data_IF_479630186782
#
_entry.id   IF_479630186782
#
_cell.length_a   1.000
_cell.length_b   1.000
_cell.length_c   1.000
_cell.angle_alpha   90.00
_cell.angle_beta   90.00
_cell.angle_gamma   90.00
#
_symmetry.space_group_name_H-M   'P 1'
#
loop_
_entity.id
_entity.type
_entity.pdbx_description
1 polymer ?
#
# COMPACT_ATOMS: atom_id res chain seq x y z
N UNK A 1 -23.08 -31.02 29.23
CA UNK A 1 -24.19 -30.40 28.81
C UNK A 1 -22.78 -29.37 29.50
N UNK A 2 -22.45 -28.37 28.65
CA UNK A 2 -21.61 -27.51 28.73
C UNK A 2 -22.64 -26.04 28.80
N UNK A 3 -22.10 -25.28 29.71
CA UNK A 3 -22.59 -23.96 30.02
C UNK A 3 -21.43 -23.12 29.86
N UNK A 4 -21.71 -21.96 29.34
CA UNK A 4 -20.86 -21.09 29.06
C UNK A 4 -21.42 -19.92 29.83
N UNK A 5 -20.38 -18.97 31.19
CA UNK A 5 -20.77 -18.17 31.32
C UNK A 5 -20.50 -17.01 31.04
N UNK A 6 -21.25 -15.55 31.02
CA UNK A 6 -20.85 -14.68 30.13
C UNK A 6 -21.44 -13.40 31.53
N UNK A 7 -20.23 -12.40 31.39
CA UNK A 7 -20.55 -11.09 32.29
C UNK A 7 -20.74 -10.04 31.67
N UNK A 8 -21.87 -9.42 31.57
CA UNK A 8 -22.76 -8.19 30.79
C UNK A 8 -21.97 -7.21 31.54
N UNK A 9 -22.11 -6.08 30.92
CA UNK A 9 -21.37 -5.00 30.83
C UNK A 9 -21.56 -3.91 32.21
N UNK A 10 -22.90 -4.39 33.07
CA UNK A 10 -23.16 -4.44 34.55
C UNK A 10 -22.70 -5.08 35.31
N UNK A 11 -21.89 -5.95 35.22
CA UNK A 11 -21.15 -6.98 36.27
C UNK A 11 -21.87 -8.00 36.32
N UNK A 12 -23.33 -8.41 35.73
CA UNK A 12 -23.99 -9.52 36.21
C UNK A 12 -23.67 -10.85 35.41
N UNK A 13 -23.77 -11.52 35.86
CA UNK A 13 -23.29 -13.14 35.42
C UNK A 13 -24.75 -13.59 34.59
N UNK A 14 -24.09 -13.97 33.54
CA UNK A 14 -25.49 -14.88 33.01
C UNK A 14 -25.23 -16.18 32.45
N UNK A 15 -25.95 -17.24 32.72
CA UNK A 15 -25.38 -18.46 32.25
C UNK A 15 -26.48 -19.05 30.67
N UNK A 16 -25.47 -19.13 29.71
CA UNK A 16 -26.33 -19.06 28.44
C UNK A 16 -26.08 -20.48 28.12
N UNK A 17 -26.88 -21.65 27.61
CA UNK A 17 -27.11 -23.07 27.04
C UNK A 17 -25.91 -22.92 25.78
N UNK A 18 -25.35 -23.98 25.64
CA UNK A 18 -24.66 -24.25 24.28
C UNK A 18 -25.24 -24.14 23.13
N UNK A 19 -26.23 -24.34 22.90
CA UNK A 19 -27.77 -24.83 21.76
C UNK A 19 -28.15 -23.49 21.61
N UNK A 20 -28.10 -22.70 23.03
CA UNK A 20 -28.90 -21.33 22.64
C UNK A 20 -27.34 -20.50 22.17
N UNK A 21 -26.17 -20.56 22.15
CA UNK A 21 -25.35 -19.70 21.70
C UNK A 21 -25.28 -20.68 20.12
N UNK A 22 -25.35 -21.33 19.41
CA UNK A 22 -25.57 -21.93 18.23
C UNK A 22 -26.47 -21.39 17.03
N UNK A 23 -27.70 -21.11 18.16
CA UNK A 23 -28.85 -20.10 17.52
C UNK A 23 -28.63 -18.61 17.20
N UNK A 24 -27.75 -18.30 17.91
CA UNK A 24 -27.27 -16.78 17.41
C UNK A 24 -26.84 -16.78 16.67
N UNK A 25 -27.62 -15.67 15.65
CA UNK A 25 -26.83 -15.29 14.34
C UNK A 25 -25.95 -14.00 14.83
N UNK A 26 -24.88 -14.35 14.24
CA UNK A 26 -23.78 -13.39 14.29
C UNK A 26 -24.69 -12.27 13.62
N UNK A 27 -24.80 -10.91 14.21
CA UNK A 27 -25.28 -10.00 13.37
C UNK A 27 -23.99 -8.76 13.10
N UNK A 28 -23.49 -9.30 12.17
CA UNK A 28 -22.11 -8.82 11.06
C UNK A 28 -22.64 -7.06 10.59
N UNK A 29 -23.90 -6.60 10.48
CA UNK A 29 -24.52 -5.20 9.87
C UNK A 29 -24.47 -4.61 11.20
N UNK A 30 -24.53 -5.10 12.14
CA UNK A 30 -24.29 -3.93 13.42
C UNK A 30 -23.39 -4.01 14.34
N UNK A 31 -23.18 -4.69 14.47
CA UNK A 31 -21.39 -5.01 15.01
C UNK A 31 -20.59 -4.63 14.30
N UNK A 32 -20.06 -4.73 12.72
CA UNK A 32 -18.68 -4.46 12.58
C UNK A 32 -18.31 -2.78 12.30
N UNK A 33 -19.55 -2.04 12.19
CA UNK A 33 -19.61 -0.80 11.76
C UNK A 33 -19.69 -0.04 13.31
N UNK A 34 -20.00 -0.86 13.97
CA UNK A 34 -20.05 -0.10 15.66
C UNK A 34 -18.18 0.13 16.10
N UNK A 35 -17.39 -1.20 15.97
CA UNK A 35 -16.35 -1.63 16.06
C UNK A 35 -15.37 -0.58 14.92
N UNK A 36 -15.59 -0.30 13.62
CA UNK A 36 -14.85 -0.10 12.91
C UNK A 36 -14.34 1.88 13.38
N UNK A 37 -16.20 2.34 13.63
CA UNK A 37 -16.13 3.51 13.70
C UNK A 37 -15.27 3.78 15.04
N UNK A 38 -15.46 3.01 16.55
CA UNK A 38 -14.93 2.67 17.69
C UNK A 38 -13.00 3.30 17.41
N UNK A 39 -12.33 2.46 16.99
CA UNK A 39 -11.14 2.25 16.10
C UNK A 39 -10.64 3.48 15.49
N UNK A 40 -11.19 3.99 14.46
CA UNK A 40 -11.00 5.12 14.12
C UNK A 40 -11.31 6.28 15.10
N UNK A 41 -12.18 6.80 15.43
CA UNK A 41 -12.19 7.65 16.38
C UNK A 41 -11.30 7.57 17.74
N UNK A 42 -11.16 6.29 18.66
CA UNK A 42 -10.54 6.07 19.46
C UNK A 42 -8.63 6.02 18.98
N UNK A 43 -8.65 5.84 17.75
CA UNK A 43 -7.08 6.07 17.50
C UNK A 43 -6.22 4.35 17.90
N UNK A 44 -6.75 3.90 17.70
CA UNK A 44 -6.91 2.11 18.53
C UNK A 44 -5.40 1.39 18.54
N UNK A 45 -5.11 1.98 17.23
CA UNK A 45 -4.22 1.17 16.61
C UNK A 45 -2.58 2.32 16.05
N UNK A 46 -2.91 3.13 16.82
CA UNK A 46 -1.98 4.50 16.46
C UNK A 46 -0.84 3.98 17.36
N UNK A 47 0.50 3.89 16.57
CA UNK A 47 2.03 3.68 17.17
C UNK A 47 2.50 4.75 17.69
N UNK A 48 2.84 4.75 18.72
CA UNK A 48 3.59 5.77 19.61
C UNK A 48 5.17 6.62 19.01
N UNK A 49 5.39 7.48 18.76
CA UNK A 49 6.82 8.11 18.66
C UNK A 49 7.07 7.92 20.08
N UNK A 50 8.63 7.19 19.74
CA UNK A 50 9.68 7.23 20.60
C UNK A 50 9.36 6.85 22.10
N UNK A 51 8.38 5.58 21.84
CA UNK A 51 7.74 4.90 23.18
C UNK A 51 9.47 4.24 23.51
N UNK A 52 9.89 4.20 24.73
CA UNK A 52 11.07 3.27 25.14
C UNK A 52 10.58 1.98 25.95
N UNK A 53 9.32 2.11 26.12
CA UNK A 53 9.13 0.99 27.24
C UNK A 53 8.40 -0.44 26.43
N UNK A 54 7.92 -0.12 25.53
CA UNK A 54 7.67 -1.35 24.38
C UNK A 54 8.43 -1.70 23.76
N UNK A 55 8.81 -3.13 23.48
CA UNK A 55 9.39 -3.54 22.11
C UNK A 55 8.80 -3.47 21.13
N UNK A 56 9.56 -2.89 19.77
CA UNK A 56 8.62 -2.03 18.59
C UNK A 56 8.92 -3.17 17.79
N UNK A 57 7.71 -3.15 16.89
CA UNK A 57 7.08 -4.07 15.72
C UNK A 57 6.67 -3.26 14.71
N UNK A 58 7.83 -3.44 13.58
CA UNK A 58 7.24 -3.16 11.90
C UNK A 58 6.22 -3.93 11.31
N UNK A 59 5.06 -3.50 11.23
CA UNK A 59 4.46 -4.85 10.61
C UNK A 59 4.59 -3.86 8.88
N UNK A 60 4.88 -4.78 8.09
CA UNK A 60 5.21 -4.10 6.69
C UNK A 60 4.09 -4.76 5.51
N UNK A 61 3.52 -4.04 5.02
CA UNK A 61 2.34 -5.10 3.69
C UNK A 61 2.83 -4.05 2.34
N UNK A 62 2.67 -4.39 1.20
CA UNK A 62 2.73 -3.75 0.04
C UNK A 62 1.87 -2.81 -0.07
N UNK A 63 2.03 -1.63 -0.68
CA UNK A 63 1.08 -0.71 -1.25
C UNK A 63 -0.03 -0.77 -2.41
N UNK A 64 -1.27 -0.64 -2.00
CA UNK A 64 -1.87 -0.94 -3.22
C UNK A 64 -1.94 0.07 -4.19
N UNK A 65 -1.85 0.05 -5.84
CA UNK A 65 -1.98 0.73 -6.69
C UNK A 65 -3.57 1.26 -6.86
N UNK A 66 -3.24 2.65 -6.24
CA UNK A 66 -5.11 3.04 -6.61
C UNK A 66 -5.52 3.22 -7.84
N UNK A 67 -5.56 2.06 -8.55
CA UNK A 67 -5.81 2.40 -10.28
C UNK A 67 -7.02 1.18 -10.21
N UNK A 68 -7.86 1.78 -10.84
CA UNK A 68 -9.55 1.47 -10.96
C UNK A 68 -10.42 1.34 -10.07
N UNK A 69 -11.07 0.28 -9.98
CA UNK A 69 -12.70 0.63 -8.90
C UNK A 69 -12.57 0.37 -7.61
N UNK A 70 -10.98 -0.48 -7.03
CA UNK A 70 -10.86 -0.79 -5.69
C UNK A 70 -10.01 -1.89 -5.74
N UNK A 71 -10.17 -2.38 -4.30
CA UNK A 71 -9.19 -3.58 -4.10
C UNK A 71 -10.13 -4.59 -4.87
N UNK A 72 -8.92 -5.89 -4.63
CA UNK A 72 -9.37 -6.93 -5.34
C UNK A 72 -8.85 -8.07 -3.95
N UNK A 73 -9.00 -9.64 -4.42
CA UNK A 73 -9.06 -10.46 -3.38
C UNK A 73 -7.23 -10.65 -3.73
N UNK A 74 -6.73 -9.86 -4.12
CA UNK A 74 -5.16 -10.33 -4.14
C UNK A 74 -4.89 -9.36 -3.04
N UNK A 75 -5.42 -8.59 -3.27
CA UNK A 75 -5.31 -7.30 -1.55
C UNK A 75 -5.38 -7.70 -0.38
N UNK A 76 -6.48 -8.38 -0.06
CA UNK A 76 -7.22 -8.69 1.12
C UNK A 76 -6.32 -9.79 2.00
N UNK A 77 -5.90 -11.15 0.77
CA UNK A 77 -4.92 -12.02 1.49
C UNK A 77 -3.49 -11.55 2.14
N UNK A 78 -2.70 -10.58 1.74
CA UNK A 78 -1.49 -10.34 2.46
C UNK A 78 -2.22 -9.60 3.54
N UNK A 79 -3.09 -8.69 3.29
CA UNK A 79 -3.41 -7.60 4.47
C UNK A 79 -4.21 -8.46 5.79
N UNK A 80 -4.72 -9.57 5.45
CA UNK A 80 -5.67 -10.21 6.29
C UNK A 80 -4.50 -10.99 7.11
N UNK A 81 -3.26 -11.63 6.63
CA UNK A 81 -2.33 -12.59 6.95
C UNK A 81 -1.47 -11.80 8.09
N UNK A 82 -0.97 -10.32 7.42
CA UNK A 82 -0.57 -9.25 8.07
C UNK A 82 -1.18 -8.81 9.69
N UNK A 83 -2.24 -8.39 9.33
CA UNK A 83 -2.73 -8.25 10.47
C UNK A 83 -3.58 -9.23 11.51
N UNK A 84 -3.32 -10.20 11.49
CA UNK A 84 -3.86 -11.24 12.42
C UNK A 84 -2.08 -11.04 13.37
N UNK A 85 -0.95 -10.67 12.65
CA UNK A 85 0.32 -10.57 13.42
C UNK A 85 0.48 -9.55 13.82
N UNK A 86 -0.03 -8.68 13.26
CA UNK A 86 0.02 -7.22 14.20
C UNK A 86 -0.71 -7.16 15.29
N UNK A 87 -2.54 -7.70 15.17
CA UNK A 87 -2.92 -7.44 16.11
C UNK A 87 -2.33 -8.18 17.63
N UNK A 88 -1.41 -9.94 16.90
CA UNK A 88 -1.32 -10.77 18.61
C UNK A 88 -0.18 -10.21 18.84
N UNK A 89 0.70 -9.01 18.12
CA UNK A 89 2.17 -8.40 18.59
C UNK A 89 1.74 -6.83 19.60
N UNK A 90 0.14 -6.62 19.15
CA UNK A 90 -0.14 -5.69 20.19
C UNK A 90 -0.87 -6.30 21.58
N UNK A 91 -1.04 -7.54 21.24
CA UNK A 91 -1.95 -8.36 22.31
C UNK A 91 -0.32 -8.40 23.36
N UNK A 92 0.65 -9.11 22.86
CA UNK A 92 2.03 -9.10 23.22
C UNK A 92 2.77 -8.12 23.86
N UNK A 93 2.25 -6.59 24.01
CA UNK A 93 2.46 -5.84 24.57
C UNK A 93 3.88 -4.72 23.79
N UNK A 94 3.58 -5.24 22.18
CA UNK A 94 4.38 -4.64 21.60
C UNK A 94 4.18 -3.02 20.87
N UNK A 95 4.65 -1.79 20.67
CA UNK A 95 4.30 -0.84 20.52
C UNK A 95 4.37 -1.25 18.59
N UNK A 96 3.59 -1.37 17.95
CA UNK A 96 3.34 -1.97 16.57
C UNK A 96 2.92 -0.78 15.43
N UNK A 97 3.77 -0.63 14.57
CA UNK A 97 3.62 0.30 13.48
C UNK A 97 3.09 -0.39 12.22
N UNK A 98 2.11 -0.06 12.06
CA UNK A 98 1.28 -1.08 10.63
C UNK A 98 0.54 0.28 9.76
N UNK A 99 1.83 0.65 8.91
CA UNK A 99 1.41 1.59 8.04
C UNK A 99 0.45 1.43 6.67
N UNK A 100 -0.55 2.31 6.32
CA UNK A 100 -1.11 2.11 4.96
C UNK A 100 -0.47 3.13 3.66
N UNK A 101 -0.61 2.73 3.40
CA UNK A 101 -0.50 4.02 1.60
C UNK A 101 -1.01 3.81 0.37
N UNK A 102 -0.67 4.40 -0.70
CA UNK A 102 -1.10 4.07 -2.07
C UNK A 102 0.28 4.70 -2.81
N UNK A 103 0.35 3.58 -3.82
CA UNK A 103 1.46 3.71 -5.02
C UNK A 103 1.03 4.51 -5.84
N UNK A 104 0.47 5.74 -5.86
CA UNK A 104 -0.56 6.98 -6.75
C UNK A 104 0.14 7.20 -7.84
N UNK A 105 1.21 7.26 -8.16
CA UNK A 105 1.69 7.13 -9.62
C UNK A 105 1.99 6.46 -10.80
N UNK A 106 1.39 6.91 -11.78
CA UNK A 106 1.14 5.61 -12.84
C UNK A 106 0.21 6.04 -14.29
N UNK A 107 0.55 4.83 -15.06
CA UNK A 107 0.21 5.60 -16.28
C UNK A 107 -1.17 4.97 -16.66
N UNK A 108 -1.47 3.68 -16.12
CA UNK A 108 -3.26 3.69 -15.81
C UNK A 108 -3.91 4.77 -15.73
N UNK A 109 -3.74 5.14 -14.21
CA UNK A 109 -4.60 6.63 -14.10
C UNK A 109 -4.50 7.47 -14.95
N UNK A 110 -3.23 7.92 -15.33
CA UNK A 110 -3.08 9.13 -16.57
C UNK A 110 -3.51 8.98 -18.02
N UNK A 111 -4.16 7.68 -18.47
CA UNK A 111 -4.58 7.49 -19.53
C UNK A 111 -6.44 7.73 -19.59
N UNK A 112 -6.35 6.77 -18.19
CA UNK A 112 -8.06 6.92 -17.65
C UNK A 112 -8.56 8.20 -17.86
N UNK A 113 -7.52 9.68 -17.36
CA UNK A 113 -7.99 10.52 -17.35
C UNK A 113 -7.55 11.62 -18.71
N UNK A 114 -6.94 10.65 -19.54
CA UNK A 114 -6.94 11.86 -20.68
C UNK A 114 -8.08 10.99 -21.28
N UNK A 115 -8.48 10.01 -21.44
CA UNK A 115 -9.50 9.47 -21.95
C UNK A 115 -10.82 9.96 -21.50
N UNK A 116 -11.11 10.92 -20.64
CA UNK A 116 -12.48 10.37 -19.90
C UNK A 116 -12.36 12.37 -19.66
N UNK A 117 -11.44 13.12 -20.12
CA UNK A 117 -11.06 14.56 -19.75
C UNK A 117 -10.98 15.26 -18.42
N UNK A 118 -10.32 13.98 -17.43
CA UNK A 118 -10.62 14.25 -15.98
C UNK A 118 -8.63 15.03 -15.60
N UNK A 119 -9.10 15.83 -14.87
CA UNK A 119 -7.37 15.71 -13.95
C UNK A 119 -6.83 14.74 -13.41
N UNK A 120 -5.80 14.11 -13.76
CA UNK A 120 -5.21 13.14 -13.16
C UNK A 120 -5.29 12.91 -11.87
N UNK A 121 -4.64 14.32 -10.93
CA UNK A 121 -4.97 14.34 -9.67
C UNK A 121 -6.66 13.84 -8.73
N UNK A 122 -7.73 14.52 -9.42
CA UNK A 122 -9.01 14.52 -9.41
C UNK A 122 -9.16 12.33 -9.17
N UNK A 123 -8.86 11.61 -10.51
CA UNK A 123 -9.10 10.01 -10.80
C UNK A 123 -8.00 9.86 -9.11
N UNK A 124 -7.35 10.09 -9.20
CA UNK A 124 -6.06 9.24 -8.29
C UNK A 124 -6.85 9.71 -6.64
N UNK A 125 -7.05 10.79 -6.56
CA UNK A 125 -7.95 11.54 -4.92
C UNK A 125 -9.38 10.19 -5.18
N UNK A 126 -10.56 10.22 -5.62
CA UNK A 126 -11.33 9.78 -5.75
C UNK A 126 -11.22 8.31 -5.79
N UNK A 127 -10.24 7.75 -6.37
CA UNK A 127 -9.55 6.14 -5.91
C UNK A 127 -9.32 6.09 -4.45
N UNK A 128 -8.48 6.86 -4.18
CA UNK A 128 -7.79 6.63 -2.59
C UNK A 128 -8.64 7.06 -1.57
N UNK A 129 -9.84 7.80 -1.82
CA UNK A 129 -10.94 7.36 -1.13
C UNK A 129 -11.84 6.27 -1.20
N UNK A 130 -11.87 5.65 -2.18
CA UNK A 130 -12.64 4.08 -1.93
C UNK A 130 -11.54 2.93 -1.41
N UNK A 131 -10.70 3.30 -2.12
CA UNK A 131 -9.86 2.26 -1.31
C UNK A 131 -9.74 2.29 0.36
N UNK A 132 -9.34 3.42 0.91
CA UNK A 132 -9.63 3.88 2.04
C UNK A 132 -10.75 2.97 2.78
N UNK A 133 -12.07 3.56 1.84
CA UNK A 133 -13.27 3.01 2.50
C UNK A 133 -13.30 1.42 2.66
N UNK A 134 -12.70 0.99 1.54
CA UNK A 134 -12.85 -0.60 1.21
C UNK A 134 -11.65 -1.06 2.51
N UNK A 135 -10.57 -1.01 2.98
CA UNK A 135 -10.00 -1.10 3.70
C UNK A 135 -10.01 -1.21 5.35
N UNK A 136 -11.23 0.23 5.43
CA UNK A 136 -11.83 0.38 6.77
C UNK A 136 -12.78 -0.45 6.67
N UNK A 137 -13.47 -0.73 6.02
CA UNK A 137 -14.57 -1.73 6.01
C UNK A 137 -14.53 -3.56 5.88
N UNK A 138 -13.01 -3.69 5.85
CA UNK A 138 -12.20 -4.71 6.20
C UNK A 138 -11.96 -5.02 7.77
N UNK A 139 -11.88 -3.72 8.04
CA UNK A 139 -11.68 -3.53 9.87
C UNK A 139 -10.52 -3.77 9.95
N UNK A 140 -9.01 -3.66 8.99
CA UNK A 140 -7.35 -3.59 9.24
C UNK A 140 -7.08 -3.00 9.88
N UNK A 141 -6.22 -3.25 10.73
CA UNK A 141 -5.79 -2.26 12.26
C UNK A 141 -4.67 -1.63 11.72
N UNK A 142 -4.80 -0.91 11.04
CA UNK A 142 -3.89 0.23 10.06
C UNK A 142 -3.51 1.33 10.80
N UNK A 143 -2.39 1.92 11.16
CA UNK A 143 -2.32 3.31 11.81
C UNK A 143 -2.84 4.12 10.78
N UNK A 144 -3.65 4.65 11.02
CA UNK A 144 -4.36 5.62 9.66
C UNK A 144 -3.52 7.18 9.96
N UNK A 145 -2.93 7.41 10.87
CA UNK A 145 -1.97 8.52 11.35
C UNK A 145 -1.04 8.59 10.48
N UNK A 146 -0.65 7.42 9.82
CA UNK A 146 0.62 7.52 9.37
C UNK A 146 0.04 6.50 7.80
N UNK A 147 -0.69 7.42 7.39
CA UNK A 147 -0.83 6.77 5.89
C UNK A 147 -0.60 7.82 4.82
N UNK A 148 -0.04 7.57 3.77
CA UNK A 148 1.00 7.92 2.68
C UNK A 148 0.52 7.81 1.25
N UNK A 149 0.46 9.00 1.11
CA UNK A 149 0.52 9.37 -0.46
C UNK A 149 1.40 9.42 -1.00
N UNK A 150 2.06 8.81 -2.25
CA UNK A 150 3.21 8.80 -3.09
C UNK A 150 3.32 10.10 -3.85
N UNK A 151 2.12 10.52 -4.22
CA UNK A 151 1.56 11.97 -5.10
C UNK A 151 1.55 13.09 -4.30
N UNK A 152 1.83 12.78 -3.06
CA UNK A 152 1.88 13.88 -2.03
C UNK A 152 3.43 15.04 -1.99
N UNK A 153 3.75 15.78 -2.46
CA UNK A 153 4.67 16.93 -2.62
C UNK A 153 5.47 16.56 -1.44
N UNK A 154 4.53 16.21 0.08
CA UNK A 154 5.29 16.47 0.92
C UNK A 154 6.34 14.85 1.18
N UNK A 155 5.69 13.36 0.44
CA UNK A 155 6.14 12.74 0.67
C UNK A 155 7.29 12.66 -0.66
N UNK A 156 6.99 12.92 -2.01
CA UNK A 156 8.02 12.77 -2.96
C UNK A 156 8.83 13.85 -3.15
N UNK A 157 9.13 14.99 -2.33
CA UNK A 157 10.19 15.64 -1.89
C UNK A 157 11.84 14.68 -1.53
N UNK A 158 11.40 13.93 -1.00
CA UNK A 158 12.39 12.72 -0.60
C UNK A 158 13.10 12.04 -1.84
N UNK A 159 12.31 11.80 -2.73
CA UNK A 159 12.39 11.24 -3.64
C UNK A 159 13.44 11.78 -4.81
N UNK A 160 12.80 13.33 -4.85
CA UNK A 160 13.61 14.25 -5.33
C UNK A 160 15.07 14.89 -4.80
N UNK A 161 15.21 14.61 -3.28
CA UNK A 161 16.11 14.32 -2.76
C UNK A 161 17.39 13.83 -2.78
N UNK A 162 16.96 12.31 -2.62
CA UNK A 162 18.02 11.19 -3.32
C UNK A 162 18.36 11.46 -4.31
N UNK A 163 17.83 11.67 -5.51
CA UNK A 163 18.09 11.93 -6.81
C UNK A 163 19.35 12.59 -6.93
N UNK A 164 19.18 13.99 -6.30
CA UNK A 164 19.74 15.40 -6.50
C UNK A 164 21.14 14.96 -5.58
N UNK A 165 21.11 13.55 -4.48
CA UNK A 165 22.51 13.17 -3.65
C UNK A 165 22.65 12.15 -5.09
N UNK A 166 22.15 11.62 -5.89
CA UNK A 166 22.81 10.17 -6.53
C UNK A 166 23.39 11.67 -7.55
N UNK A 167 22.91 12.89 -8.12
CA UNK A 167 23.73 13.81 -9.48
C UNK A 167 24.60 14.58 -8.69
N UNK A 168 24.72 14.39 -7.38
CA UNK A 168 26.33 14.87 -6.49
C UNK A 168 27.16 14.52 -6.70
N UNK A 169 26.90 13.11 -6.44
CA UNK A 169 27.64 12.13 -6.30
C UNK A 169 28.64 11.84 -7.69
N UNK A 170 28.09 12.00 -8.79
CA UNK A 170 28.14 11.52 -9.91
C UNK A 170 27.58 9.98 -10.34
N UNK A 171 26.53 9.89 -9.62
CA UNK A 171 25.19 8.31 -10.45
C UNK A 171 24.86 8.20 -11.01
N UNK A 172 24.28 9.68 -10.96
CA UNK A 172 22.99 10.14 -12.24
C UNK A 172 23.82 11.36 -12.86
N UNK A 173 23.25 10.67 -14.37
CA UNK A 173 23.72 11.63 -15.39
C UNK A 173 22.79 11.63 -16.20
N UNK A 174 22.82 12.70 -17.75
CA UNK A 174 22.00 12.49 -18.68
C UNK A 174 22.13 11.66 -20.49
N UNK A 175 21.92 11.62 -20.68
CA UNK A 175 22.24 10.78 -21.88
C UNK A 175 21.20 10.36 -23.04
N UNK A 176 21.38 10.58 -24.31
CA UNK A 176 20.56 10.41 -25.51
C UNK A 176 20.42 8.80 -25.51
N UNK A 177 19.66 8.15 -25.59
CA UNK A 177 19.82 6.41 -26.34
C UNK A 177 18.33 5.89 -26.74
N UNK A 178 18.66 4.74 -27.42
CA UNK A 178 17.35 4.74 -28.15
C UNK A 178 16.41 4.01 -27.22
N UNK A 179 15.34 4.29 -27.26
CA UNK A 179 13.77 3.40 -26.07
C UNK A 179 13.24 2.57 -26.84
N UNK A 180 12.16 1.82 -26.76
CA UNK A 180 11.16 1.60 -27.46
C UNK A 180 9.94 2.55 -26.43
N UNK A 181 9.44 2.85 -27.75
CA UNK A 181 7.96 3.93 -27.80
C UNK A 181 7.31 3.29 -28.41
N UNK A 182 5.99 2.95 -27.55
CA UNK A 182 4.70 2.73 -27.98
C UNK A 182 3.77 3.99 -28.78
N UNK A 183 3.61 4.11 -29.99
CA UNK A 183 3.09 5.49 -31.20
C UNK A 183 1.66 5.62 -30.44
N UNK A 184 0.80 4.63 -29.79
CA UNK A 184 -0.67 4.89 -29.17
C UNK A 184 -0.58 5.56 -27.82
N UNK A 185 0.22 4.52 -26.97
CA UNK A 185 0.56 5.11 -25.83
C UNK A 185 1.02 6.65 -25.46
N UNK A 186 2.07 6.27 -26.12
CA UNK A 186 3.23 8.28 -26.56
C UNK A 186 4.00 7.64 -24.95
N UNK A 187 4.58 6.41 -24.87
CA UNK A 187 5.24 6.38 -23.69
C UNK A 187 6.37 5.74 -23.61
N UNK A 188 7.37 5.51 -23.15
CA UNK A 188 8.59 5.01 -23.35
C UNK A 188 8.05 3.42 -22.57
N UNK A 189 8.40 1.98 -23.17
CA UNK A 189 8.30 0.87 -22.91
C UNK A 189 9.57 0.29 -21.78
N UNK A 190 9.63 -0.40 -21.19
CA UNK A 190 11.10 -1.48 -20.36
C UNK A 190 10.57 -2.79 -21.64
N UNK A 191 11.49 -3.30 -22.01
CA UNK A 191 11.64 -4.40 -22.99
C UNK A 191 10.83 -5.50 -22.39
N UNK A 192 10.29 -6.03 -21.32
CA UNK A 192 9.56 -6.77 -20.67
C UNK A 192 7.89 -6.23 -21.11
N UNK A 193 7.48 -5.50 -21.81
CA UNK A 193 6.40 -4.82 -21.79
C UNK A 193 6.21 -4.54 -23.32
N UNK A 194 6.91 -5.45 -24.41
CA UNK A 194 7.39 -5.03 -25.76
C UNK A 194 7.05 -6.79 -26.35
N UNK A 195 5.77 -7.28 -26.42
CA UNK A 195 5.57 -8.31 -26.98
C UNK A 195 5.55 -9.09 -28.13
N UNK A 196 6.67 -9.62 -29.28
CA UNK A 196 6.35 -9.74 -30.43
C UNK A 196 6.30 -8.17 -31.71
N UNK A 197 7.01 -7.16 -30.76
CA UNK A 197 7.17 -5.98 -31.75
C UNK A 197 5.96 -4.85 -31.03
N UNK A 198 5.22 -5.24 -30.41
CA UNK A 198 3.75 -4.40 -29.77
C UNK A 198 3.69 -4.04 -29.28
N UNK A 199 2.96 -2.87 -28.35
CA UNK A 199 2.66 -2.88 -26.83
C UNK A 199 1.84 -3.47 -26.08
N UNK A 200 2.19 -4.53 -24.86
CA UNK A 200 1.34 -5.29 -23.94
C UNK A 200 0.28 -4.59 -23.96
N UNK A 201 0.45 -3.48 -23.70
CA UNK A 201 -0.84 -2.79 -22.96
C UNK A 201 -1.91 -2.37 -23.70
N UNK A 202 -1.52 -2.01 -25.14
CA UNK A 202 -2.17 -1.58 -26.41
C UNK A 202 -2.32 -2.10 -27.72
N UNK A 203 -1.01 -3.31 -27.97
CA UNK A 203 -1.25 -3.64 -28.89
C UNK A 203 -0.93 -3.23 -30.10
N UNK A 204 -0.27 -1.47 -29.67
CA UNK A 204 0.45 -0.77 -31.07
C UNK A 204 1.66 -0.86 -31.32
N UNK A 205 2.12 -0.98 -32.85
CA UNK A 205 3.32 -1.36 -32.82
C UNK A 205 4.30 -0.43 -32.27
N UNK A 206 5.70 -0.78 -32.02
CA UNK A 206 6.36 -0.35 -31.35
C UNK A 206 7.83 0.15 -31.59
N UNK A 207 8.20 1.02 -31.82
CA UNK A 207 9.40 1.74 -32.60
C UNK A 207 10.43 2.15 -31.34
N UNK A 208 11.98 2.10 -32.08
CA UNK A 208 12.76 2.79 -31.14
C UNK A 208 13.03 4.03 -31.76
N UNK A 209 12.88 4.95 -30.98
CA UNK A 209 13.29 6.12 -31.11
C UNK A 209 14.18 7.00 -29.72
N UNK A 210 15.14 7.40 -30.49
CA UNK A 210 16.24 8.63 -29.75
C UNK A 210 14.80 9.31 -28.63
N UNK A 211 15.87 9.71 -27.29
CA UNK A 211 15.24 10.20 -26.06
C UNK A 211 16.43 10.26 -25.56
N UNK A 212 15.97 11.88 -24.88
CA UNK A 212 17.19 11.84 -23.53
C UNK A 212 16.68 11.57 -22.46
N UNK A 213 17.39 10.98 -21.80
CA UNK A 213 17.20 10.19 -20.78
C UNK A 213 18.12 10.53 -19.28
N UNK A 214 17.65 10.85 -17.87
CA UNK A 214 18.39 10.58 -17.00
C UNK A 214 18.47 8.95 -16.63
N UNK A 215 19.81 8.24 -16.38
CA UNK A 215 20.77 7.48 -15.98
C UNK A 215 20.97 6.99 -14.73
N UNK A 216 20.87 5.96 -13.96
CA UNK A 216 21.83 5.75 -12.82
C UNK A 216 22.61 4.70 -13.11
N UNK A 217 24.11 5.47 -12.52
CA UNK A 217 24.96 3.98 -12.45
C UNK A 217 25.14 3.03 -11.76
N UNK A 218 24.17 2.26 -12.15
CA UNK A 218 23.58 0.90 -11.28
C UNK A 218 24.83 -0.24 -11.10
N UNK A 219 25.40 -0.42 -11.61
CA UNK A 219 26.57 -0.83 -11.61
C UNK A 219 27.93 -0.43 -10.41
N UNK A 220 27.98 0.55 -10.38
CA UNK A 220 29.07 1.04 -9.56
C UNK A 220 29.63 1.02 -8.72
N UNK A 221 28.37 0.03 -7.56
CA UNK A 221 29.01 -0.73 -6.23
C UNK A 221 28.86 -2.40 -6.66
N UNK A 222 28.63 -2.99 -8.04
CA UNK A 222 28.54 -4.30 -7.86
C UNK A 222 30.10 -4.75 -7.44
N UNK A 223 31.20 -4.61 -7.85
CA UNK A 223 32.49 -5.17 -7.31
C UNK A 223 32.62 -4.87 -5.78
N UNK A 224 32.09 -4.22 -4.91
CA UNK A 224 32.01 -3.51 -3.79
C UNK A 224 31.30 -4.47 -2.85
N UNK A 225 29.76 -4.52 -3.51
CA UNK A 225 28.78 -5.63 -2.77
C UNK A 225 29.46 -6.73 -2.97
N UNK A 226 30.48 -7.14 -3.81
CA UNK A 226 30.90 -9.15 -4.14
C UNK A 226 32.09 -8.68 -2.86
N UNK A 227 33.26 -7.71 -2.68
CA UNK A 227 33.71 -8.00 -1.78
C UNK A 227 33.26 -7.69 -0.44
N UNK A 228 32.16 -7.17 -0.19
CA UNK A 228 31.78 -6.67 1.26
C UNK A 228 30.79 -7.97 1.96
N UNK A 229 31.01 -8.95 1.11
CA UNK A 229 30.55 -10.75 1.61
C UNK A 229 31.62 -11.60 1.96
N UNK A 230 32.89 -10.85 2.11
CA UNK A 230 33.82 -11.25 2.95
C UNK A 230 34.22 -10.70 4.35
N UNK A 231 33.63 -9.81 4.43
CA UNK A 231 33.86 -9.40 5.83
C UNK A 231 33.13 -9.41 7.19
#
# INVERSE_FOLDING_TARGET
ISKIETVGGNGARRTIRYEEVQKMKYDFASIEPKWQKKWLEEKTFHCENHSSDKPKFYALVEFPYPSGQGLHVGHARPYTAMDVVARKRRMDGYNVLFPMGYDAFGLPTENYAIKNHIHPAKVTHDNIQNFRRQLQMLGYSFDWDREINTTDPAYYKWTQWIFLQLYKHGLAYKTTMPVNWCTSCKCVLANEEVVEGVCERCGSPVIRKEKSQWMLKITEYAQRLIDDLDG
#
